data_IF_685600529702
#
_entry.id   IF_685600529702
#
_cell.length_a   1.000
_cell.length_b   1.000
_cell.length_c   1.000
_cell.angle_alpha   90.00
_cell.angle_beta   90.00
_cell.angle_gamma   90.00
#
_symmetry.space_group_name_H-M   'P 1'
#
loop_
_entity.id
_entity.type
_entity.pdbx_description
1 polymer ?
#
# COMPACT_ATOMS: atom_id res chain seq x y z
N UNK A 1 -11.39 7.17 -14.45
CA UNK A 1 -12.08 6.03 -13.41
C UNK A 1 -11.15 6.90 -12.15
N UNK A 2 -11.51 6.84 -11.15
CA UNK A 2 -10.90 7.46 -10.16
C UNK A 2 -10.80 6.45 -8.88
N UNK A 3 -9.72 5.61 -8.78
CA UNK A 3 -8.98 4.81 -7.55
C UNK A 3 -9.71 4.90 -6.45
N UNK A 4 -10.24 4.33 -5.91
CA UNK A 4 -10.48 4.54 -4.30
C UNK A 4 -9.64 2.92 -3.48
N UNK A 5 -9.16 3.32 -2.35
CA UNK A 5 -8.28 2.68 -1.62
C UNK A 5 -9.47 1.60 -1.22
N UNK A 6 -10.03 2.04 -0.93
CA UNK A 6 -11.17 0.82 0.01
C UNK A 6 -11.59 -0.15 -0.68
N UNK A 7 -12.14 0.67 -2.00
CA UNK A 7 -12.18 -1.02 -3.33
C UNK A 7 -10.85 -1.84 -3.33
N UNK A 8 -9.96 -1.71 -3.20
CA UNK A 8 -8.65 -2.85 -3.16
C UNK A 8 -8.47 -3.63 -1.94
N UNK A 9 -9.37 -3.18 -0.86
CA UNK A 9 -8.97 -4.23 0.09
C UNK A 9 -9.57 -5.72 0.49
N UNK A 10 -8.80 -6.32 0.59
CA UNK A 10 -9.10 -7.54 0.51
C UNK A 10 -9.14 -8.36 1.99
N UNK A 11 -8.46 -7.65 2.63
CA UNK A 11 -8.72 -8.29 4.35
C UNK A 11 -8.29 -6.60 4.98
N UNK A 12 -8.41 -6.78 5.92
CA UNK A 12 -8.10 -5.58 7.40
C UNK A 12 -8.06 -6.46 8.75
N UNK A 13 -7.46 -6.05 9.78
CA UNK A 13 -7.22 -5.89 10.66
C UNK A 13 -7.22 -4.96 11.48
N UNK A 14 -6.35 -4.67 12.67
CA UNK A 14 -5.94 -3.95 13.86
C UNK A 14 -4.37 -3.04 13.68
N UNK A 15 -3.88 -4.20 12.65
CA UNK A 15 -2.45 -4.30 12.51
C UNK A 15 -1.80 -4.44 11.46
N UNK A 16 -3.37 -4.81 10.07
CA UNK A 16 -2.76 -5.03 8.77
C UNK A 16 -3.64 -4.63 7.64
N UNK A 17 -3.36 -4.15 6.43
CA UNK A 17 -4.24 -3.66 5.63
C UNK A 17 -3.51 -4.71 4.51
N UNK A 18 -4.35 -5.91 3.87
CA UNK A 18 -4.28 -6.58 2.63
C UNK A 18 -4.66 -6.03 1.63
N UNK A 19 -3.70 -5.51 0.53
CA UNK A 19 -5.15 -5.18 -1.07
C UNK A 19 -4.68 -5.97 -1.67
N UNK A 20 -5.81 -5.75 -3.05
CA UNK A 20 -5.25 -6.60 -4.36
C UNK A 20 -4.39 -4.95 -5.22
N UNK A 21 -3.18 -5.15 -5.32
CA UNK A 21 -2.89 -3.86 -5.77
C UNK A 21 -3.32 -4.32 -7.69
N UNK A 22 -4.21 -3.04 -8.06
CA UNK A 22 -4.11 -3.20 -9.77
C UNK A 22 -2.49 -2.85 -10.35
N UNK A 23 -2.57 -3.19 -11.77
CA UNK A 23 -0.90 -2.88 -12.47
C UNK A 23 -0.83 -1.56 -12.85
N UNK A 24 -0.40 -1.22 -13.37
CA UNK A 24 0.28 0.38 -13.67
C UNK A 24 0.05 1.46 -12.11
N UNK A 25 0.19 1.25 -10.80
CA UNK A 25 0.04 1.80 -10.06
C UNK A 25 1.15 1.60 -9.26
N UNK A 26 2.09 2.93 -9.06
CA UNK A 26 3.08 2.38 -7.84
C UNK A 26 2.85 1.88 -7.21
N UNK A 27 3.80 1.33 -6.28
CA UNK A 27 3.90 0.73 -4.77
C UNK A 27 4.37 2.13 -4.21
N UNK A 28 5.58 2.79 -4.34
CA UNK A 28 6.18 4.13 -3.38
C UNK A 28 5.56 4.81 -4.44
N UNK A 29 5.93 6.47 -3.62
CA UNK A 29 6.38 7.85 -4.76
C UNK A 29 7.23 7.66 -5.62
N UNK A 30 6.93 7.68 -6.95
CA UNK A 30 8.46 8.43 -7.78
C UNK A 30 8.90 9.68 -8.17
N UNK A 31 10.36 9.48 -8.05
CA UNK A 31 10.94 10.99 -7.91
C UNK A 31 10.89 11.95 -8.66
N UNK A 32 10.15 11.51 -9.75
CA UNK A 32 10.08 12.65 -10.99
C UNK A 32 8.73 13.13 -10.80
N UNK A 33 7.63 12.31 -10.09
CA UNK A 33 6.08 12.70 -10.70
C UNK A 33 5.70 13.33 -9.24
N UNK A 34 5.74 14.62 -9.13
CA UNK A 34 5.71 15.15 -8.47
C UNK A 34 3.88 15.29 -7.89
N UNK A 35 3.21 14.16 -8.54
CA UNK A 35 1.64 14.11 -8.34
C UNK A 35 1.25 12.72 -8.85
N UNK A 36 2.77 11.59 -8.94
CA UNK A 36 2.18 10.33 -9.18
C UNK A 36 1.08 10.15 -8.23
N UNK A 37 -0.08 9.13 -8.28
CA UNK A 37 -0.73 8.44 -7.22
C UNK A 37 -0.10 6.97 -6.72
N UNK A 38 0.49 7.31 -5.59
CA UNK A 38 0.54 6.06 -5.05
C UNK A 38 0.10 5.16 -4.00
N UNK A 39 0.79 4.04 -3.75
CA UNK A 39 -0.23 2.75 -3.28
C UNK A 39 -0.10 3.10 -1.25
N UNK A 40 0.73 4.02 -1.25
CA UNK A 40 1.64 4.75 0.15
C UNK A 40 0.67 5.55 0.39
N UNK A 41 0.65 6.78 -0.40
CA UNK A 41 -0.20 8.24 -0.29
C UNK A 41 -1.32 7.71 0.20
N UNK A 42 -2.16 6.75 -0.79
CA UNK A 42 -3.75 6.53 -0.71
C UNK A 42 -3.79 6.02 0.71
N UNK A 43 -2.80 4.67 1.21
CA UNK A 43 -2.71 3.81 2.32
C UNK A 43 -2.36 4.90 3.50
N UNK A 44 -1.90 5.92 3.16
CA UNK A 44 -1.42 6.82 4.48
C UNK A 44 -2.78 7.71 4.63
N UNK A 45 -3.53 8.37 3.62
CA UNK A 45 -4.34 9.09 3.48
C UNK A 45 -5.54 8.10 4.34
N UNK A 46 -5.92 6.53 4.53
CA UNK A 46 -6.47 5.78 4.72
C UNK A 46 -6.71 5.80 6.60
N UNK A 47 -4.63 5.50 6.55
CA UNK A 47 -4.55 5.19 7.95
C UNK A 47 -2.92 6.06 8.14
N UNK A 48 -2.78 6.87 9.33
CA UNK A 48 -1.90 8.01 8.88
C UNK A 48 -0.84 6.96 8.85
N UNK A 49 -0.39 5.92 9.92
CA UNK A 49 0.91 5.05 10.32
C UNK A 49 1.10 4.21 9.27
N UNK A 50 0.47 4.16 8.06
CA UNK A 50 0.95 2.92 6.91
C UNK A 50 1.60 2.77 6.24
N UNK A 51 2.57 1.54 6.29
CA UNK A 51 3.92 1.69 5.83
C UNK A 51 3.63 0.25 5.21
N UNK A 52 4.26 0.47 3.46
CA UNK A 52 4.16 -0.73 3.02
C UNK A 52 5.77 -1.90 3.45
N UNK A 53 5.31 -3.32 3.71
CA UNK A 53 6.02 -4.05 4.31
C UNK A 53 6.86 -4.82 2.97
N UNK A 54 6.49 -5.07 2.06
CA UNK A 54 6.73 -5.43 0.61
C UNK A 54 6.59 -4.37 -0.40
N UNK A 55 7.12 -4.40 -1.52
CA UNK A 55 6.54 -3.64 -2.87
C UNK A 55 6.44 -4.76 -3.88
N UNK A 56 5.21 -4.19 -5.02
CA UNK A 56 5.45 -4.71 -6.32
C UNK A 56 5.57 -3.65 -7.08
N UNK A 57 6.47 -4.46 -8.53
CA UNK A 57 6.69 -3.27 -9.16
C UNK A 57 5.29 -3.07 -9.85
N UNK A 58 5.35 -1.63 -10.75
CA UNK A 58 3.99 -0.71 -11.26
C UNK A 58 3.29 -1.99 -11.86
N UNK A 59 4.09 -2.21 -13.08
CA UNK A 59 3.19 -3.52 -13.72
C UNK A 59 2.57 -4.45 -13.33
N UNK A 60 2.54 -4.86 -12.15
CA UNK A 60 3.11 -5.88 -11.31
C UNK A 60 1.39 -5.78 -10.32
N UNK A 61 0.42 -6.64 -10.75
CA UNK A 61 -0.79 -6.50 -10.15
C UNK A 61 -0.86 -7.94 -8.73
N UNK A 62 -1.31 -7.97 -8.11
CA UNK A 62 -1.39 -9.02 -6.91
C UNK A 62 -1.61 -7.83 -5.03
N UNK A 63 -1.36 -9.36 -4.33
CA UNK A 63 -1.73 -9.33 -3.04
C UNK A 63 -0.54 -8.38 -2.48
N UNK A 64 -0.70 -6.83 -2.15
CA UNK A 64 0.24 -6.14 -1.29
C UNK A 64 -0.08 -5.95 0.38
N UNK A 65 0.79 -5.97 1.26
CA UNK A 65 0.87 -5.73 2.67
C UNK A 65 0.91 -4.70 2.88
N UNK A 66 0.20 -3.66 4.63
CA UNK A 66 0.59 -2.75 4.30
C UNK A 66 0.31 -2.99 5.85
N UNK A 67 1.34 -2.60 7.01
CA UNK A 67 1.38 -2.18 7.76
C UNK A 67 0.53 -0.83 8.42
N UNK A 68 -0.45 -1.10 9.23
CA UNK A 68 -0.85 -0.08 10.50
C UNK A 68 0.17 0.77 11.24
N UNK A 69 0.96 0.02 11.95
CA UNK A 69 1.08 0.85 12.87
C UNK A 69 2.68 0.27 12.91
N UNK A 70 3.79 0.72 13.57
CA UNK A 70 5.74 0.56 13.22
C UNK A 70 5.59 -0.59 14.03
N UNK A 71 5.29 -1.47 14.89
CA UNK A 71 5.27 -2.67 15.49
C UNK A 71 4.65 -3.79 14.38
N UNK A 72 3.54 -3.79 13.83
CA UNK A 72 3.09 -4.57 12.78
C UNK A 72 4.41 -4.66 11.70
N UNK A 73 4.41 -3.08 11.33
CA UNK A 73 5.75 -3.38 10.25
C UNK A 73 7.30 -3.48 10.33
N UNK A 74 7.85 -3.73 11.50
CA UNK A 74 8.39 -4.96 12.25
C UNK A 74 8.48 -5.84 11.75
N UNK A 75 7.17 -6.71 12.46
CA UNK A 75 7.17 -8.36 12.51
C UNK A 75 6.88 -8.80 11.25
N UNK A 76 6.39 -7.84 10.16
CA UNK A 76 6.19 -8.26 8.78
C UNK A 76 7.24 -8.18 8.05
N UNK A 77 8.04 -7.21 8.04
CA UNK A 77 9.41 -7.18 7.17
C UNK A 77 10.18 -7.72 7.38
N UNK A 78 10.74 -8.18 8.58
CA UNK A 78 11.27 -9.14 8.88
C UNK A 78 11.29 -10.54 8.43
N UNK A 79 10.33 -10.95 7.97
CA UNK A 79 10.23 -12.39 7.75
C UNK A 79 10.59 -12.22 5.91
#
# INVERSE_FOLDING_TARGET
MRLNFKDLIIFENDDYILINKPPHVASLDERQADNSLSILRMAKEYANDAQLCHRLDKETSGVLAIAKNPVAYRHLSMQ
#
